data_IF_053201447772
#
_entry.id   IF_053201447772
#
_cell.length_a   1.000
_cell.length_b   1.000
_cell.length_c   1.000
_cell.angle_alpha   90.00
_cell.angle_beta   90.00
_cell.angle_gamma   90.00
#
_symmetry.space_group_name_H-M   'P 1'
#
loop_
_entity.id
_entity.type
_entity.pdbx_description
1 polymer ?
#
# COMPACT_ATOMS: atom_id res chain seq x y z
N UNK A 1 12.09 -6.36 10.10
CA UNK A 1 10.41 -6.19 10.17
C UNK A 1 10.22 -6.23 11.86
N UNK A 2 9.86 -7.22 12.40
CA UNK A 2 9.58 -7.62 13.65
C UNK A 2 10.22 -6.50 14.69
N UNK A 3 11.98 -7.49 14.51
CA UNK A 3 12.49 -6.41 15.27
C UNK A 3 12.67 -5.03 15.73
N UNK A 4 12.00 -4.46 14.39
CA UNK A 4 12.34 -2.70 13.97
C UNK A 4 10.89 -2.27 14.77
N UNK A 5 9.93 -2.96 14.71
CA UNK A 5 8.21 -2.79 15.15
C UNK A 5 8.52 -2.72 16.31
N UNK A 6 9.03 -3.97 17.40
CA UNK A 6 9.27 -3.99 18.43
C UNK A 6 10.07 -2.15 19.01
N UNK A 7 11.07 -1.89 18.40
CA UNK A 7 12.09 -1.11 18.51
C UNK A 7 11.19 0.37 18.66
N UNK A 8 10.63 0.40 17.54
CA UNK A 8 9.34 1.31 17.64
C UNK A 8 8.82 1.70 18.13
N UNK A 9 7.99 0.41 18.63
CA UNK A 9 6.69 0.32 19.44
C UNK A 9 7.30 1.09 21.45
N UNK A 10 8.56 0.12 21.42
CA UNK A 10 8.98 0.41 22.90
C UNK A 10 10.13 2.03 22.99
N UNK A 11 10.47 2.65 21.84
CA UNK A 11 10.70 4.15 21.42
C UNK A 11 9.22 5.04 21.80
N UNK A 12 8.37 4.77 21.05
CA UNK A 12 6.97 5.26 21.31
C UNK A 12 6.48 5.02 22.72
N UNK A 13 6.39 4.12 23.28
CA UNK A 13 6.25 4.06 24.53
C UNK A 13 6.67 4.74 25.86
N UNK A 14 8.28 4.65 25.51
CA UNK A 14 8.99 5.72 26.13
C UNK A 14 9.08 7.15 25.77
N UNK A 15 9.00 7.61 25.28
CA UNK A 15 8.38 8.56 24.08
C UNK A 15 7.23 9.36 25.21
N UNK A 16 6.21 8.67 25.38
CA UNK A 16 4.84 8.67 26.14
C UNK A 16 4.64 8.99 27.15
N UNK A 17 5.99 8.16 28.09
CA UNK A 17 6.45 8.54 29.44
C UNK A 17 6.47 10.08 29.52
N UNK A 18 7.22 10.51 28.62
CA UNK A 18 7.95 12.21 28.65
C UNK A 18 7.21 13.01 28.00
N UNK A 19 5.88 12.98 27.29
CA UNK A 19 5.27 13.45 26.91
C UNK A 19 3.64 13.01 27.08
N UNK A 20 3.65 13.20 28.06
CA UNK A 20 1.61 12.81 28.53
C UNK A 20 0.61 13.23 27.30
N UNK A 21 1.05 14.36 27.13
CA UNK A 21 0.53 15.13 25.63
C UNK A 21 0.29 14.62 24.53
N UNK A 22 0.83 13.70 24.13
CA UNK A 22 0.90 12.88 23.12
C UNK A 22 -0.10 11.81 23.22
N UNK A 23 -1.23 12.51 22.59
CA UNK A 23 -2.31 11.44 22.53
C UNK A 23 -2.64 10.77 21.18
N UNK A 24 -2.24 9.85 21.35
CA UNK A 24 -2.09 8.71 20.03
C UNK A 24 -3.73 8.07 19.63
N UNK A 25 -4.66 8.67 20.32
CA UNK A 25 -6.19 8.29 20.04
C UNK A 25 -6.56 9.38 19.46
N UNK A 26 -6.06 10.81 19.25
CA UNK A 26 -6.60 11.97 18.83
C UNK A 26 -7.39 11.28 16.68
N UNK A 27 -6.41 10.39 16.63
CA UNK A 27 -6.76 9.87 15.02
C UNK A 27 -7.59 8.67 15.05
N UNK A 28 -8.57 8.32 14.60
CA UNK A 28 -9.27 7.11 14.33
C UNK A 28 -9.61 6.45 13.38
N UNK A 29 -9.41 5.34 12.55
CA UNK A 29 -9.26 4.58 11.32
C UNK A 29 -11.14 4.80 10.93
N UNK A 30 -11.68 5.55 10.83
CA UNK A 30 -13.26 5.83 11.10
C UNK A 30 -13.69 4.76 9.65
N UNK A 31 -13.42 4.71 8.27
CA UNK A 31 -13.77 3.99 7.18
C UNK A 31 -13.49 3.12 7.51
N UNK A 32 -12.43 2.83 7.88
CA UNK A 32 -12.07 1.03 7.75
C UNK A 32 -13.17 0.10 8.82
N UNK A 33 -13.36 0.63 9.89
CA UNK A 33 -14.13 0.38 11.02
C UNK A 33 -15.54 0.25 10.27
N UNK A 34 -15.95 1.19 9.73
CA UNK A 34 -17.59 0.98 9.32
C UNK A 34 -17.46 0.37 8.16
N UNK A 35 -16.06 -0.19 6.70
CA UNK A 35 -16.22 -1.47 6.23
C UNK A 35 -16.30 -2.81 6.57
N UNK A 36 -15.68 -3.09 8.12
CA UNK A 36 -15.37 -3.63 8.82
C UNK A 36 -16.72 -4.30 9.48
N UNK A 37 -17.43 -3.01 10.20
CA UNK A 37 -18.81 -3.26 10.56
C UNK A 37 -19.86 -3.59 9.57
N UNK A 38 -19.56 -2.93 8.24
CA UNK A 38 -20.61 -2.89 6.99
C UNK A 38 -20.74 -4.75 6.36
N UNK A 39 -20.00 -4.92 6.11
CA UNK A 39 -18.76 -6.20 5.41
C UNK A 39 -17.45 -6.98 5.91
N UNK A 40 -17.97 -7.94 7.11
CA UNK A 40 -16.58 -8.37 7.76
C UNK A 40 -15.93 -9.22 6.28
N UNK A 41 -16.60 -9.67 5.35
CA UNK A 41 -15.80 -10.76 4.22
C UNK A 41 -15.06 -9.49 3.50
N UNK A 42 -15.70 -8.78 3.03
CA UNK A 42 -14.93 -7.55 2.05
C UNK A 42 -13.85 -6.57 2.66
N UNK A 43 -14.30 -6.38 4.08
CA UNK A 43 -12.73 -5.89 4.66
C UNK A 43 -11.61 -6.74 4.63
N UNK A 44 -12.02 -7.95 5.15
CA UNK A 44 -10.60 -8.76 5.28
C UNK A 44 -10.75 -9.39 3.30
N UNK A 45 -11.37 -9.62 2.37
CA UNK A 45 -10.47 -9.40 0.92
C UNK A 45 -9.80 -7.98 0.89
N UNK A 46 -10.01 -6.91 1.06
CA UNK A 46 -9.52 -5.54 0.69
C UNK A 46 -8.36 -5.62 1.57
N UNK A 47 -8.00 -6.01 2.02
CA UNK A 47 -7.09 -5.80 3.40
C UNK A 47 -6.18 -6.81 3.46
N UNK A 48 -6.47 -8.04 3.01
CA UNK A 48 -5.54 -8.90 2.89
C UNK A 48 -4.83 -9.13 1.41
N UNK A 49 -5.80 -9.06 0.62
CA UNK A 49 -5.97 -9.57 -1.07
C UNK A 49 -5.49 -8.04 -2.18
N UNK A 50 -6.47 -7.72 -1.71
CA UNK A 50 -6.47 -6.43 -2.63
C UNK A 50 -5.77 -5.24 -3.07
N UNK A 51 -6.18 -4.59 -1.62
CA UNK A 51 -4.74 -3.21 -0.94
C UNK A 51 -3.22 -4.10 -1.22
N UNK A 52 -2.95 -5.04 -0.09
CA UNK A 52 -1.59 -5.25 -1.07
C UNK A 52 -1.01 -5.55 -2.41
N UNK A 53 -2.15 -6.45 -3.29
CA UNK A 53 -1.96 -6.32 -4.40
C UNK A 53 -1.74 -5.01 -5.38
N UNK A 54 -2.52 -4.04 -5.47
CA UNK A 54 -2.63 -2.75 -5.52
C UNK A 54 -1.54 -1.86 -5.27
N UNK A 55 -1.26 -2.08 -4.04
CA UNK A 55 -0.17 -0.93 -3.43
C UNK A 55 1.22 -1.14 -3.76
N UNK A 56 1.80 -2.83 -3.65
CA UNK A 56 2.83 -3.61 -3.67
C UNK A 56 2.83 -3.17 -5.45
N UNK A 57 2.07 -3.08 -6.31
CA UNK A 57 2.05 -3.27 -7.81
C UNK A 57 2.01 -1.42 -8.34
N UNK A 58 1.95 -0.47 -6.93
CA UNK A 58 2.10 0.67 -7.21
C UNK A 58 3.48 1.34 -6.90
N UNK A 59 3.98 0.79 -5.75
CA UNK A 59 5.08 0.95 -5.16
C UNK A 59 6.45 0.20 -5.44
N UNK A 60 6.33 -1.37 -5.60
CA UNK A 60 7.57 -2.31 -5.76
C UNK A 60 7.87 -2.62 -6.89
N UNK A 61 6.73 -2.72 -7.89
CA UNK A 61 7.40 -2.34 -9.47
C UNK A 61 8.23 -1.57 -9.97
N UNK A 62 8.28 -0.29 -8.93
CA UNK A 62 9.59 0.87 -9.06
C UNK A 62 10.81 0.66 -8.68
N UNK A 63 11.15 -0.51 -8.08
CA UNK A 63 12.66 -0.82 -7.63
C UNK A 63 13.24 -1.94 -8.57
N UNK A 64 14.06 -1.61 -9.02
CA UNK A 64 14.55 -2.68 -10.23
C UNK A 64 13.77 -3.45 -11.03
N UNK A 65 13.24 -2.55 -11.83
CA UNK A 65 12.01 -3.37 -12.51
C UNK A 65 12.30 -3.94 -13.96
N UNK A 66 11.59 -5.35 -14.13
CA UNK A 66 11.49 -6.03 -15.69
C UNK A 66 10.41 -4.74 -16.06
N UNK A 67 10.35 -4.87 -17.77
CA UNK A 67 9.40 -4.00 -18.62
C UNK A 67 7.78 -4.66 -17.78
N UNK A 68 7.58 -5.65 -17.95
CA UNK A 68 6.48 -6.61 -16.97
C UNK A 68 5.54 -5.73 -15.85
N UNK A 69 6.87 -5.59 -15.17
CA UNK A 69 6.41 -4.71 -14.15
C UNK A 69 6.14 -3.18 -13.83
N UNK A 70 7.41 -2.46 -15.38
CA UNK A 70 6.75 -1.28 -15.10
C UNK A 70 5.45 -1.21 -16.08
N UNK A 71 4.78 -2.28 -16.73
CA UNK A 71 3.25 -2.46 -16.93
C UNK A 71 2.59 -2.39 -16.37
N UNK A 72 2.76 -3.61 -15.45
CA UNK A 72 1.81 -3.91 -14.03
C UNK A 72 1.83 -2.40 -13.35
N UNK A 73 2.62 -1.36 -13.16
CA UNK A 73 2.69 -0.27 -12.18
C UNK A 73 1.71 0.77 -12.94
N UNK A 74 2.04 1.16 -14.53
CA UNK A 74 0.73 1.76 -15.68
C UNK A 74 -0.73 1.55 -15.13
N UNK A 75 -0.17 0.06 -15.05
CA UNK A 75 -2.05 -0.59 -14.37
C UNK A 75 -3.30 0.30 -13.62
N UNK A 76 -1.80 -0.65 -12.35
CA UNK A 76 -2.26 -0.37 -11.23
C UNK A 76 -2.64 1.30 -11.08
N UNK A 77 -1.64 1.77 -11.41
CA UNK A 77 -2.01 3.84 -11.26
C UNK A 77 -3.23 4.20 -12.20
N UNK A 78 -3.47 3.25 -13.26
CA UNK A 78 -4.53 3.61 -14.39
C UNK A 78 -6.06 3.58 -13.30
N UNK A 79 -5.47 2.23 -12.95
CA UNK A 79 -6.56 1.68 -12.34
C UNK A 79 -7.28 2.37 -10.76
N UNK A 80 -6.09 3.17 -9.99
CA UNK A 80 -6.29 3.70 -8.54
C UNK A 80 -7.29 4.82 -9.47
N UNK A 81 -6.32 5.68 -10.30
CA UNK A 81 -6.97 6.94 -10.80
C UNK A 81 -8.43 6.69 -11.51
N UNK A 82 -8.76 5.85 -12.32
CA UNK A 82 -9.75 5.20 -12.91
C UNK A 82 -11.12 5.46 -11.93
N UNK A 83 -10.92 4.48 -10.53
CA UNK A 83 -11.46 4.20 -9.53
C UNK A 83 -12.01 5.95 -9.16
N UNK A 84 -11.20 6.93 -8.95
CA UNK A 84 -11.95 8.45 -8.79
C UNK A 84 -12.83 8.50 -9.51
N UNK A 85 -12.39 8.54 -10.46
CA UNK A 85 -13.40 8.88 -11.86
C UNK A 85 -14.99 8.35 -11.69
N UNK A 86 -15.23 7.33 -10.93
CA UNK A 86 -16.55 6.72 -11.23
C UNK A 86 -17.40 6.98 -9.65
N UNK A 87 -18.74 6.80 -9.78
CA UNK A 87 -19.25 7.68 -8.91
C UNK A 87 -19.52 6.75 -7.66
N UNK A 88 -19.37 7.14 -6.85
CA UNK A 88 -19.56 6.40 -5.26
C UNK A 88 -21.04 5.13 -5.13
N UNK A 89 -22.46 5.75 -5.75
CA UNK A 89 -23.09 5.20 -6.21
C UNK A 89 -23.70 4.19 -6.87
N UNK A 90 -22.24 4.00 -7.92
CA UNK A 90 -22.34 2.94 -8.97
C UNK A 90 -22.58 2.05 -8.68
N UNK A 91 -22.70 0.92 -8.83
CA UNK A 91 -23.25 -0.31 -8.78
C UNK A 91 -21.38 -1.12 -8.25
N UNK A 92 -21.16 -1.71 -7.34
CA UNK A 92 -19.93 -1.90 -6.60
C UNK A 92 -19.08 -2.80 -7.48
N UNK A 93 -19.94 -3.95 -7.99
CA UNK A 93 -19.36 -5.02 -9.42
C UNK A 93 -19.39 -4.53 -10.55
N UNK A 94 -19.89 -3.63 -11.23
CA UNK A 94 -19.40 -2.92 -12.34
C UNK A 94 -18.91 -1.81 -12.41
N UNK A 95 -18.63 -1.57 -11.10
CA UNK A 95 -17.59 -0.48 -10.37
C UNK A 95 -16.46 -1.27 -10.71
N UNK A 96 -15.75 -2.14 -9.99
CA UNK A 96 -14.64 -2.90 -10.21
C UNK A 96 -14.11 -3.84 -10.99
N UNK A 97 -15.67 -4.25 -11.48
CA UNK A 97 -15.20 -4.76 -12.75
C UNK A 97 -15.07 -4.41 -14.03
N UNK A 98 -15.09 -3.43 -14.26
CA UNK A 98 -14.90 -2.58 -15.29
C UNK A 98 -13.55 -2.25 -15.16
N UNK A 99 -12.82 -1.95 -13.89
CA UNK A 99 -11.54 -1.24 -13.91
C UNK A 99 -10.72 -2.65 -14.06
N UNK A 100 -10.95 -3.70 -13.47
CA UNK A 100 -10.13 -4.71 -13.58
C UNK A 100 -9.99 -5.30 -14.89
N UNK A 101 -11.26 -5.10 -15.48
CA UNK A 101 -11.41 -5.78 -17.78
C UNK A 101 -9.57 -4.55 -17.94
N UNK A 102 -10.12 -3.11 -17.81
CA UNK A 102 -9.47 -2.45 -18.15
C UNK A 102 -8.52 -2.43 -18.03
N UNK A 103 -7.60 -2.85 -16.97
CA UNK A 103 -6.31 -2.75 -16.10
C UNK A 103 -5.86 -4.20 -17.17
N UNK A 104 -6.56 -5.17 -17.17
CA UNK A 104 -6.21 -6.77 -18.38
C UNK A 104 -6.01 -6.03 -19.51
N UNK A 105 -7.13 -5.29 -20.54
CA UNK A 105 -6.71 -5.35 -21.34
C UNK A 105 -5.72 -4.28 -21.94
N UNK A 106 -5.30 -2.93 -21.24
CA UNK A 106 -4.59 -2.19 -20.96
C UNK A 106 -2.67 -3.08 -20.99
N UNK A 107 -3.36 -4.19 -19.88
CA UNK A 107 -1.88 -4.55 -19.59
C UNK A 107 -1.69 -5.69 -20.71
N UNK A 108 -2.40 -6.44 -21.52
CA UNK A 108 -2.67 -7.21 -22.77
C UNK A 108 -1.98 -6.48 -23.84
N UNK A 109 -2.48 -5.07 -24.18
CA UNK A 109 -2.26 -4.15 -24.91
C UNK A 109 -0.59 -3.64 -24.61
N UNK A 110 -0.06 -3.36 -23.66
CA UNK A 110 1.10 -2.85 -23.57
C UNK A 110 2.24 -4.16 -23.32
N UNK A 111 2.23 -5.51 -23.01
CA UNK A 111 2.73 -6.41 -23.48
C UNK A 111 3.08 -7.02 -25.36
N UNK A 112 2.06 -6.63 -25.98
CA UNK A 112 2.05 -6.67 -27.32
C UNK A 112 2.92 -5.79 -27.99
N UNK A 113 3.66 -4.08 -27.50
CA UNK A 113 4.05 -3.41 -27.78
C UNK A 113 5.17 -3.95 -27.39
N UNK A 114 6.56 -3.36 -28.30
CA UNK A 114 8.29 -3.57 -27.95
C UNK A 114 8.32 -2.54 -27.31
N UNK A 115 8.38 -2.08 -26.12
CA UNK A 115 9.55 -1.59 -25.17
C UNK A 115 9.92 -0.58 -26.15
N UNK A 116 9.18 0.97 -26.00
CA UNK A 116 9.81 2.12 -26.46
C UNK A 116 11.12 2.69 -25.91
N UNK A 117 11.81 3.27 -26.73
CA UNK A 117 13.07 4.18 -26.14
C UNK A 117 13.02 4.85 -24.93
N UNK A 118 11.87 5.99 -24.51
CA UNK A 118 11.46 6.28 -23.41
C UNK A 118 11.68 5.16 -22.44
N UNK A 119 10.54 4.15 -22.45
CA UNK A 119 10.13 3.12 -21.32
C UNK A 119 11.83 2.50 -20.93
N UNK A 120 12.71 2.18 -22.14
CA UNK A 120 14.34 1.60 -22.04
C UNK A 120 15.01 2.39 -20.99
N UNK A 121 14.49 3.69 -20.97
CA UNK A 121 16.14 5.03 -20.29
C UNK A 121 15.24 4.82 -19.17
N UNK A 122 13.47 4.94 -18.62
CA UNK A 122 12.88 5.03 -17.89
C UNK A 122 13.57 3.93 -16.71
N UNK A 123 13.50 2.69 -17.21
CA UNK A 123 13.62 1.54 -16.60
C UNK A 123 14.73 1.62 -15.98
N UNK A 124 16.06 1.81 -17.07
CA UNK A 124 17.70 2.09 -16.68
C UNK A 124 17.82 3.08 -15.53
N UNK A 125 17.00 4.15 -15.71
CA UNK A 125 17.12 5.44 -14.36
C UNK A 125 16.50 5.07 -13.05
N UNK A 126 15.61 3.88 -13.20
CA UNK A 126 14.97 3.25 -11.79
C UNK A 126 16.29 2.26 -11.41
N UNK A 127 16.41 1.90 -12.35
CA UNK A 127 17.75 0.49 -11.73
C UNK A 127 18.72 0.95 -11.30
N UNK A 128 19.28 2.63 -12.14
CA UNK A 128 20.79 2.69 -11.45
C UNK A 128 20.45 4.02 -10.05
N UNK A 129 19.33 4.18 -9.87
CA UNK A 129 18.67 4.88 -8.80
C UNK A 129 17.72 4.04 -7.98
N UNK A 130 18.00 2.92 -8.07
CA UNK A 130 16.97 1.94 -7.03
C UNK A 130 17.22 1.91 -5.53
N UNK A 131 18.30 2.42 -4.72
CA UNK A 131 18.04 3.00 -3.34
C UNK A 131 17.58 3.85 -2.83
N UNK A 132 17.76 4.78 -3.68
CA UNK A 132 16.86 5.93 -3.62
C UNK A 132 15.48 5.73 -3.88
N UNK A 133 14.90 5.29 -4.84
CA UNK A 133 13.73 4.95 -4.99
C UNK A 133 13.26 3.99 -4.10
N UNK A 134 13.94 3.46 -3.34
CA UNK A 134 13.24 2.25 -2.47
C UNK A 134 13.25 2.76 -1.22
N UNK A 135 14.03 3.97 -0.92
CA UNK A 135 13.66 4.65 0.60
C UNK A 135 12.44 5.77 0.37
N UNK A 136 12.22 6.21 -1.13
CA UNK A 136 11.16 7.24 -1.65
C UNK A 136 10.17 6.54 -1.88
N UNK A 137 9.93 5.22 -2.14
CA UNK A 137 8.68 4.05 -1.94
C UNK A 137 8.13 3.90 -0.90
N UNK A 138 9.16 3.61 0.15
CA UNK A 138 8.94 3.46 1.28
C UNK A 138 8.39 4.56 2.22
N UNK A 139 9.06 5.57 1.79
CA UNK A 139 7.93 6.59 2.56
C UNK A 139 6.92 6.79 1.83
N UNK A 140 6.49 7.07 0.86
CA UNK A 140 5.50 7.07 0.28
C UNK A 140 4.46 6.65 0.26
N UNK A 141 4.53 5.15 0.87
CA UNK A 141 3.87 3.84 1.35
C UNK A 141 3.22 4.47 2.87
N UNK A 142 3.91 5.30 3.52
CA UNK A 142 3.51 5.25 4.93
C UNK A 142 2.58 6.88 4.54
N UNK A 143 3.25 7.67 3.67
CA UNK A 143 2.35 9.14 3.95
C UNK A 143 0.92 8.55 3.07
N UNK A 144 0.92 7.89 2.39
CA UNK A 144 -0.66 7.64 1.32
C UNK A 144 -2.16 7.16 2.50
N UNK A 145 -1.25 6.30 3.64
CA UNK A 145 -2.44 6.10 4.77
C UNK A 145 -2.68 6.90 5.49
N UNK A 146 -2.16 8.51 5.39
CA UNK A 146 -2.68 9.68 6.20
C UNK A 146 -4.03 9.76 5.89
N UNK A 147 -4.50 9.77 4.63
CA UNK A 147 -5.82 9.58 4.05
C UNK A 147 -6.91 8.39 5.18
N UNK A 148 -6.41 7.18 5.60
CA UNK A 148 -6.77 6.99 6.31
C UNK A 148 -7.49 7.33 7.89
N UNK A 149 -6.69 8.35 8.20
CA UNK A 149 -7.27 9.18 9.18
C UNK A 149 -7.66 10.19 9.40
N UNK A 150 -7.51 11.03 8.27
CA UNK A 150 -8.52 12.31 7.77
C UNK A 150 -8.66 12.73 6.46
N UNK A 151 -9.74 13.40 6.38
CA UNK A 151 -10.29 13.83 5.06
C UNK A 151 -9.49 15.36 4.33
N UNK A 152 -8.91 15.57 5.46
CA UNK A 152 -7.88 16.89 5.23
C UNK A 152 -6.85 17.32 4.81
N UNK A 153 -6.32 18.49 4.51
CA UNK A 153 -4.51 18.42 4.98
C UNK A 153 -3.74 18.86 6.02
N UNK A 154 -4.15 18.17 7.26
CA UNK A 154 -3.49 18.52 8.32
C UNK A 154 -2.22 17.36 8.27
N UNK A 155 -1.01 17.41 8.88
CA UNK A 155 -0.29 17.20 8.91
C UNK A 155 0.97 17.04 10.29
N UNK A 156 0.43 16.80 11.33
CA UNK A 156 1.05 17.02 12.55
C UNK A 156 1.69 15.67 12.87
N UNK A 157 2.94 15.71 13.90
CA UNK A 157 3.82 14.78 14.70
C UNK A 157 3.26 13.30 14.97
N UNK A 158 1.50 13.60 15.46
CA UNK A 158 1.23 12.07 15.88
C UNK A 158 0.40 11.22 14.42
N UNK A 159 0.03 12.13 12.99
CA UNK A 159 -0.28 11.35 12.32
C UNK A 159 1.22 10.69 12.04
N UNK A 160 2.24 11.80 11.91
CA UNK A 160 3.45 10.72 11.22
C UNK A 160 3.58 9.59 12.23
N UNK A 161 3.57 9.47 13.42
CA UNK A 161 3.95 8.40 14.16
C UNK A 161 2.66 7.33 13.95
N UNK A 162 2.23 7.71 13.45
CA UNK A 162 0.68 6.62 13.24
C UNK A 162 0.85 6.10 12.03
N UNK A 163 1.95 6.90 10.99
CA UNK A 163 1.74 6.17 9.80
C UNK A 163 3.22 5.61 9.65
N UNK A 164 4.05 5.63 10.65
CA UNK A 164 5.50 5.63 10.95
C UNK A 164 5.67 3.50 10.49
N UNK A 165 4.93 2.89 11.29
CA UNK A 165 4.86 1.56 11.06
C UNK A 165 4.37 1.13 9.37
N UNK A 166 3.91 1.51 8.77
CA UNK A 166 3.64 1.57 7.56
C UNK A 166 4.59 1.63 6.24
N UNK A 167 5.71 3.02 6.83
CA UNK A 167 6.96 3.47 6.37
C UNK A 167 7.93 2.09 6.94
N UNK A 168 7.85 1.42 8.11
CA UNK A 168 8.66 0.65 8.20
C UNK A 168 8.19 -0.65 7.03
N UNK A 169 7.19 -1.31 7.37
CA UNK A 169 6.56 -2.24 6.54
C UNK A 169 6.73 -2.02 5.17
N UNK A 170 6.65 -0.96 4.51
CA UNK A 170 7.75 -0.14 2.74
C UNK A 170 8.79 -0.19 3.02
N UNK A 171 9.68 -0.12 3.87
CA UNK A 171 10.83 -0.50 3.79
C UNK A 171 11.46 -1.58 3.62
N UNK A 172 10.92 -3.05 4.24
CA UNK A 172 10.80 -4.14 4.61
C UNK A 172 10.32 -5.39 3.29
N UNK A 173 9.27 -4.48 2.87
CA UNK A 173 8.72 -4.94 1.15
C UNK A 173 9.98 -4.96 -0.05
N UNK A 174 10.29 -3.57 0.23
CA UNK A 174 11.31 -3.35 -0.82
C UNK A 174 12.55 -4.26 -0.45
N UNK A 175 13.27 -3.80 0.67
CA UNK A 175 14.16 -5.16 0.31
C UNK A 175 13.90 -6.54 0.15
N UNK A 176 13.07 -7.48 0.49
CA UNK A 176 12.56 -8.38 -0.14
C UNK A 176 12.39 -8.41 -1.61
N UNK A 177 12.04 -7.55 -1.98
CA UNK A 177 12.16 -7.27 -4.01
C UNK A 177 13.07 -7.19 -4.58
N UNK A 178 14.08 -6.07 -3.39
CA UNK A 178 15.51 -6.35 -3.93
C UNK A 178 16.54 -7.20 -4.12
N UNK A 179 16.19 -8.57 -2.77
CA UNK A 179 17.02 -9.74 -2.62
C UNK A 179 16.22 -10.43 -3.64
N UNK A 180 14.80 -10.69 -3.95
CA UNK A 180 14.53 -11.82 -4.79
C UNK A 180 13.95 -11.69 -6.03
N UNK A 181 13.99 -10.07 -6.69
CA UNK A 181 13.67 -10.05 -7.80
C UNK A 181 12.18 -9.68 -8.53
N UNK A 182 11.48 -10.18 -7.47
CA UNK A 182 10.16 -10.75 -7.75
C UNK A 182 9.04 -9.77 -6.98
N UNK A 183 7.93 -9.62 -7.73
CA UNK A 183 6.84 -8.49 -7.08
C UNK A 183 5.73 -9.87 -5.72
N UNK A 184 6.22 -11.25 -6.46
CA UNK A 184 5.45 -11.89 -5.63
C UNK A 184 5.61 -12.43 -4.02
N UNK A 185 7.01 -12.05 -3.48
CA UNK A 185 7.05 -12.04 -1.92
C UNK A 185 6.50 -11.07 -1.04
N UNK A 186 6.64 -9.78 -1.86
CA UNK A 186 6.54 -8.21 -0.99
C UNK A 186 4.68 -8.71 -1.18
N UNK A 187 4.56 -9.13 -1.85
CA UNK A 187 2.94 -9.14 -2.47
C UNK A 187 2.22 -10.27 -0.90
N UNK A 188 3.26 -11.23 -1.18
CA UNK A 188 2.62 -12.20 0.18
C UNK A 188 2.86 -11.44 1.30
N UNK A 189 4.21 -11.15 1.42
CA UNK A 189 4.36 -10.61 3.12
C UNK A 189 4.01 -9.35 3.44
N UNK A 190 2.89 -8.47 2.64
CA UNK A 190 2.22 -7.79 2.79
C UNK A 190 0.97 -8.35 3.10
N UNK A 191 0.36 -9.00 2.21
CA UNK A 191 -0.70 -10.05 2.81
C UNK A 191 -0.55 -10.81 3.97
N UNK A 192 0.49 -11.05 4.95
CA UNK A 192 0.59 -11.42 5.84
C UNK A 192 0.99 -10.55 6.90
N UNK A 193 1.57 -9.75 6.74
CA UNK A 193 1.78 -8.61 7.74
C UNK A 193 -0.04 -8.17 7.97
N UNK A 194 -1.36 -7.51 6.89
CA UNK A 194 -2.30 -7.30 7.22
C UNK A 194 -2.69 -8.94 7.64
N UNK A 195 -2.87 -9.64 7.32
CA UNK A 195 -3.73 -10.83 7.78
C UNK A 195 -3.50 -11.33 9.32
N UNK A 196 -1.88 -10.71 9.69
CA UNK A 196 -1.87 -11.30 11.12
C UNK A 196 -2.92 -10.08 12.20
N UNK A 197 -2.98 -9.01 11.27
CA UNK A 197 -3.57 -7.51 12.28
C UNK A 197 -5.60 -8.60 12.65
N UNK A 198 -5.72 -8.67 10.71
CA UNK A 198 -7.27 -9.34 10.99
C UNK A 198 -7.00 -10.45 11.30
N UNK A 199 -6.44 -11.01 11.98
CA UNK A 199 -6.24 -12.53 12.56
C UNK A 199 -6.84 -11.98 14.34
N UNK A 200 -6.20 -10.73 14.80
CA UNK A 200 -6.22 -10.51 15.83
C UNK A 200 -7.68 -9.12 16.14
N UNK A 201 -8.43 -9.57 14.76
CA UNK A 201 -9.68 -8.69 14.90
C UNK A 201 -10.56 -9.52 14.54
N UNK A 202 -10.22 -10.91 14.77
CA UNK A 202 -11.46 -11.85 14.08
C UNK A 202 -12.66 -11.69 15.49
N UNK A 203 -12.15 -11.75 16.89
CA UNK A 203 -13.07 -11.81 17.54
C UNK A 203 -14.41 -10.89 17.77
N UNK A 204 -13.98 -9.47 17.01
CA UNK A 204 -14.70 -8.51 16.93
C UNK A 204 -15.65 -8.92 15.37
N UNK A 205 -14.97 -9.32 14.35
CA UNK A 205 -15.49 -9.83 13.29
C UNK A 205 -16.52 -10.56 13.23
N UNK A 206 -16.79 -11.89 14.18
CA UNK A 206 -17.64 -12.67 14.62
C UNK A 206 -19.05 -12.71 15.28
N UNK A 207 -18.69 -11.17 15.90
CA UNK A 207 -19.96 -10.50 17.15
C UNK A 207 -21.26 -10.17 16.09
#
# INVERSE_FOLDING_TARGET
>A
MIGTYFLFFFLLGFLNTFLPELDLQKYQQTELFNLMDESPLAFILMAVIIAPLLEESMFRTLIKPSFTEIYIFICAVLAFIGLGFIPQEAHSLLKYGLVILSAIIIFLFLQSLKPSRFLRIFRIMLYRNYKFIWILTAALFGLVHIWNYIEGRQFDLILFLLIFPRIIAGYFFGKIKVENGSLLWPITMHAMNNGIVVFFLLPKLLQ
#
